data_IF_075160437262
#
_entry.id   IF_075160437262
#
_cell.length_a   1.000
_cell.length_b   1.000
_cell.length_c   1.000
_cell.angle_alpha   90.00
_cell.angle_beta   90.00
_cell.angle_gamma   90.00
#
_symmetry.space_group_name_H-M   'P 1'
#
loop_
_entity.id
_entity.type
_entity.pdbx_description
1 polymer ?
#
# COMPACT_ATOMS: atom_id res chain seq x y z
N UNK A 1 -0.36 -14.86 8.87
CA UNK A 1 -0.59 -14.22 7.62
C UNK A 1 -0.53 -12.93 7.66
N UNK A 2 0.08 -12.41 6.59
CA UNK A 2 -0.06 -10.60 6.41
C UNK A 2 -1.26 -10.03 6.69
N UNK A 3 -1.31 -9.46 7.16
CA UNK A 3 -3.06 -8.56 7.45
C UNK A 3 -2.68 -7.70 6.97
N UNK A 4 -3.54 -6.63 5.83
CA UNK A 4 -2.99 -5.75 5.13
C UNK A 4 -3.30 -4.48 6.12
N UNK A 5 -3.72 -4.28 7.16
CA UNK A 5 -4.04 -3.83 8.05
C UNK A 5 -2.83 -3.01 8.47
N UNK A 6 -1.73 -4.08 8.95
CA UNK A 6 -0.61 -3.94 9.68
C UNK A 6 0.63 -3.12 9.37
N UNK A 7 0.13 -2.91 7.33
CA UNK A 7 1.16 -1.62 6.95
C UNK A 7 0.42 -0.36 6.96
N UNK A 8 1.20 0.56 8.07
CA UNK A 8 0.49 2.04 7.92
C UNK A 8 0.46 2.87 6.69
N UNK A 9 1.00 2.13 6.12
CA UNK A 9 1.04 3.00 4.79
C UNK A 9 0.04 2.62 3.90
N UNK A 10 -0.32 1.37 3.74
CA UNK A 10 -1.74 0.92 3.59
C UNK A 10 -2.88 1.75 4.20
N UNK A 11 -2.81 1.78 5.32
CA UNK A 11 -3.48 2.63 6.38
C UNK A 11 -4.07 4.03 5.67
N UNK A 12 -2.65 4.97 6.02
CA UNK A 12 -2.49 6.26 5.04
C UNK A 12 -3.55 6.18 4.00
N UNK A 13 -2.90 5.52 2.98
CA UNK A 13 -4.12 5.53 1.77
C UNK A 13 -5.31 5.24 1.34
N UNK A 14 -5.45 4.07 2.13
CA UNK A 14 -7.10 4.18 2.57
C UNK A 14 -7.64 5.00 3.10
N UNK A 15 -7.13 5.90 4.13
CA UNK A 15 -7.88 7.16 5.01
C UNK A 15 -8.02 8.22 4.15
N UNK A 16 -6.74 8.19 3.14
CA UNK A 16 -6.94 9.55 2.60
C UNK A 16 -7.74 9.23 1.35
N UNK A 17 -8.07 7.90 0.48
CA UNK A 17 -9.31 8.07 -0.48
C UNK A 17 -10.64 8.23 0.27
N UNK A 18 -10.53 7.96 1.58
CA UNK A 18 -11.65 8.07 2.52
C UNK A 18 -12.11 9.40 2.31
N UNK A 19 -11.27 10.04 2.73
CA UNK A 19 -11.13 11.60 3.06
C UNK A 19 -11.40 12.11 1.64
N UNK A 20 -11.07 12.04 0.76
CA UNK A 20 -11.60 12.43 -0.75
C UNK A 20 -12.46 11.83 -1.40
N UNK A 21 -13.19 11.45 -0.80
CA UNK A 21 -14.34 10.45 -1.51
C UNK A 21 -14.37 9.60 -2.46
N UNK A 22 -12.83 9.35 -2.71
CA UNK A 22 -12.57 8.15 -3.76
C UNK A 22 -12.25 6.63 -3.63
N UNK A 23 -13.82 6.61 -3.01
CA UNK A 23 -14.04 5.15 -3.04
C UNK A 23 -14.18 4.43 -4.09
N UNK A 24 -14.48 4.98 -5.13
CA UNK A 24 -14.54 4.29 -6.44
C UNK A 24 -13.11 3.30 -6.60
N UNK A 25 -12.06 4.15 -6.08
CA UNK A 25 -10.52 3.42 -6.53
C UNK A 25 -10.35 2.16 -5.87
N UNK A 26 -10.83 2.25 -4.57
CA UNK A 26 -11.17 0.80 -3.41
C UNK A 26 -11.96 -0.24 -4.58
N UNK A 27 -12.53 0.47 -4.98
CA UNK A 27 -14.21 -0.55 -5.38
C UNK A 27 -13.11 -1.32 -6.79
N UNK A 28 -12.39 -0.27 -7.69
CA UNK A 28 -12.35 -0.95 -8.80
C UNK A 28 -11.16 -1.96 -8.53
N UNK A 29 -10.02 -1.50 -7.79
CA UNK A 29 -8.99 -2.04 -7.33
C UNK A 29 -9.48 -3.51 -6.90
N UNK A 30 -9.79 -3.57 -6.12
CA UNK A 30 -10.89 -5.07 -5.49
C UNK A 30 -11.16 -5.76 -6.53
N UNK A 31 -12.31 -5.46 -7.28
CA UNK A 31 -13.13 -5.97 -8.74
C UNK A 31 -11.93 -6.58 -9.59
N UNK A 32 -10.92 -5.49 -9.94
CA UNK A 32 -9.45 -5.86 -10.68
C UNK A 32 -8.79 -7.39 -9.92
N UNK A 33 -9.03 -7.00 -8.95
CA UNK A 33 -7.84 -7.75 -7.81
C UNK A 33 -8.88 -9.15 -7.73
N UNK A 34 -9.82 -9.28 -7.79
CA UNK A 34 -10.90 -10.57 -7.94
C UNK A 34 -11.19 -11.41 -8.89
N UNK A 35 -10.85 -10.60 -10.21
CA UNK A 35 -10.64 -11.29 -11.35
C UNK A 35 -9.74 -12.06 -11.67
N UNK A 36 -8.61 -11.69 -10.73
CA UNK A 36 -7.44 -12.92 -10.79
C UNK A 36 -7.10 -13.69 -9.93
N UNK A 37 -8.10 -13.54 -9.50
CA UNK A 37 -8.39 -15.19 -8.10
C UNK A 37 -8.51 -16.41 -8.92
N UNK A 38 -8.29 -16.66 -10.08
CA UNK A 38 -8.30 -18.08 -11.10
C UNK A 38 -7.18 -17.76 -12.27
N UNK A 39 -6.53 -16.48 -12.37
CA UNK A 39 -5.49 -16.38 -13.13
C UNK A 39 -4.47 -17.14 -12.66
N UNK A 40 -3.42 -17.25 -13.72
CA UNK A 40 -2.05 -18.02 -13.34
C UNK A 40 -1.24 -16.82 -12.52
N UNK A 41 -0.29 -17.12 -11.72
CA UNK A 41 0.36 -16.71 -10.40
C UNK A 41 1.33 -15.54 -11.60
N UNK A 42 1.63 -15.61 -12.83
CA UNK A 42 3.11 -15.82 -13.64
C UNK A 42 2.12 -14.27 -14.66
N UNK A 43 1.09 -14.21 -14.85
CA UNK A 43 0.06 -13.43 -15.50
C UNK A 43 -0.36 -12.46 -14.51
N UNK A 44 -0.24 -12.61 -13.04
CA UNK A 44 -0.97 -11.58 -12.39
C UNK A 44 -0.47 -10.24 -12.05
N UNK A 45 -1.38 -9.36 -12.26
CA UNK A 45 -0.90 -7.51 -11.83
C UNK A 45 -1.29 -7.55 -10.62
N UNK A 46 -0.03 -6.47 -9.55
CA UNK A 46 -0.66 -6.21 -8.69
C UNK A 46 -1.26 -5.08 -8.29
N UNK A 47 -2.53 -5.46 -8.30
CA UNK A 47 -3.70 -3.97 -8.35
C UNK A 47 -3.85 -3.26 -6.71
N UNK A 48 -2.63 -3.66 -5.68
CA UNK A 48 -2.97 -2.98 -4.95
C UNK A 48 -1.87 -1.17 -4.57
N UNK A 49 -1.26 -1.46 -6.10
CA UNK A 49 -0.69 0.28 -6.86
C UNK A 49 -1.40 1.07 -6.74
N UNK A 50 -2.96 0.45 -7.30
CA UNK A 50 -3.68 1.52 -7.59
C UNK A 50 -4.66 2.12 -6.32
N UNK A 51 -4.58 1.39 -5.20
CA UNK A 51 -4.83 2.43 -3.37
C UNK A 51 -3.82 3.66 -3.94
N UNK A 52 -2.52 2.98 -4.21
CA UNK A 52 -1.39 4.12 -3.86
C UNK A 52 -1.03 5.09 -4.85
N UNK A 53 -1.71 5.17 -6.16
CA UNK A 53 -1.44 5.74 -7.41
C UNK A 53 -1.82 7.33 -7.13
N UNK A 54 -3.36 7.58 -6.73
CA UNK A 54 -3.55 9.11 -6.43
C UNK A 54 -2.80 9.93 -5.92
N UNK A 55 -1.82 9.01 -4.77
CA UNK A 55 -0.71 9.87 -3.80
C UNK A 55 0.77 10.21 -3.84
N UNK A 56 1.30 11.04 -3.64
CA UNK A 56 2.81 11.03 -3.29
C UNK A 56 3.00 10.54 -1.94
N UNK A 57 4.61 10.16 -2.11
CA UNK A 57 5.21 9.83 -0.88
C UNK A 57 4.67 10.30 0.05
N UNK A 58 5.07 11.96 0.31
CA UNK A 58 4.71 12.86 0.77
C UNK A 58 3.47 12.82 1.41
N UNK A 59 3.22 13.18 0.86
CA UNK A 59 0.89 12.78 1.04
C UNK A 59 0.62 11.63 2.20
N UNK A 60 1.23 10.13 1.74
CA UNK A 60 1.62 9.04 2.56
C UNK A 60 1.94 9.47 3.87
N UNK A 61 3.24 10.04 3.49
CA UNK A 61 4.38 10.11 4.92
C UNK A 61 3.48 10.89 5.93
N UNK A 62 2.99 12.13 5.42
CA UNK A 62 1.94 13.06 6.15
C UNK A 62 0.68 13.00 6.58
N UNK A 63 0.03 11.07 6.20
CA UNK A 63 -0.94 11.11 6.81
C UNK A 63 -0.41 10.10 7.91
N UNK A 64 0.80 8.93 7.58
CA UNK A 64 1.46 8.29 8.34
C UNK A 64 1.67 8.96 9.97
N UNK A 65 2.29 10.10 9.85
CA UNK A 65 2.43 11.07 11.01
C UNK A 65 1.10 11.39 11.48
N UNK A 66 0.25 11.82 11.14
CA UNK A 66 -1.00 12.04 11.59
C UNK A 66 -1.60 10.54 12.47
N UNK A 67 -1.74 9.69 11.59
CA UNK A 67 -2.34 8.44 12.67
C UNK A 67 -1.32 7.58 12.87
N UNK A 68 -0.34 8.20 13.47
CA UNK A 68 0.60 7.69 14.21
C UNK A 68 1.19 8.52 15.68
N UNK A 69 0.55 9.87 15.21
CA UNK A 69 0.91 10.89 16.16
C UNK A 69 -0.27 11.17 17.82
N UNK A 70 0.24 10.66 18.39
CA UNK A 70 -0.75 10.46 19.71
C UNK A 70 -1.66 11.79 20.25
N UNK A 71 -2.91 11.59 20.35
CA UNK A 71 -3.32 12.88 20.89
C UNK A 71 -3.02 13.51 22.48
N UNK A 72 -2.71 15.00 22.28
CA UNK A 72 -1.84 15.62 23.18
C UNK A 72 -0.33 15.47 22.96
N UNK A 73 -0.04 15.20 21.88
CA UNK A 73 1.44 15.41 21.41
C UNK A 73 1.59 17.44 21.08
N UNK A 74 2.34 17.70 21.60
CA UNK A 74 2.49 19.37 21.30
C UNK A 74 3.67 19.72 20.77
N UNK A 75 4.16 19.06 20.32
CA UNK A 75 5.79 18.80 19.38
C UNK A 75 5.47 18.22 17.69
N UNK A 76 5.89 19.06 16.85
CA UNK A 76 5.81 18.21 15.40
C UNK A 76 6.53 16.87 15.40
N UNK A 77 5.62 16.28 14.50
CA UNK A 77 6.22 15.04 14.47
C UNK A 77 6.32 15.23 12.77
N UNK A 78 7.40 14.23 12.47
CA UNK A 78 7.83 13.98 11.02
C UNK A 78 8.67 12.15 11.12
N UNK A 79 7.76 11.99 10.12
CA UNK A 79 9.01 10.32 9.41
C UNK A 79 10.07 10.82 8.79
N UNK A 80 11.42 10.58 8.74
CA UNK A 80 12.57 10.82 8.00
C UNK A 80 13.07 9.43 7.46
N UNK A 81 12.76 9.07 6.19
CA UNK A 81 13.12 7.85 5.24
C UNK A 81 14.15 8.43 4.29
N UNK A 82 15.12 7.50 4.27
CA UNK A 82 16.05 7.76 2.83
C UNK A 82 15.48 7.21 1.35
N UNK A 83 15.25 8.13 0.70
CA UNK A 83 14.80 8.21 -0.65
C UNK A 83 15.28 7.12 -1.73
N UNK A 84 14.61 6.31 -2.22
CA UNK A 84 14.40 5.22 -2.89
C UNK A 84 15.69 5.46 -3.73
N UNK A 85 15.70 5.93 -4.60
CA UNK A 85 16.95 6.52 -5.63
C UNK A 85 18.43 6.42 -4.36
N UNK A 86 18.14 7.13 -3.46
CA UNK A 86 19.63 7.04 -2.41
C UNK A 86 19.82 5.50 -2.03
N UNK A 87 18.92 4.92 -1.76
CA UNK A 87 19.08 2.96 -1.72
C UNK A 87 19.60 2.73 -2.87
N UNK A 88 19.00 3.07 -3.72
CA UNK A 88 19.66 2.50 -4.95
C UNK A 88 21.00 2.98 -5.52
N UNK A 89 21.44 3.91 -5.11
CA UNK A 89 22.89 4.51 -5.45
C UNK A 89 23.93 3.55 -4.34
N UNK A 90 23.29 3.99 -3.07
CA UNK A 90 24.00 3.17 -2.01
C UNK A 90 23.89 1.47 -1.77
N UNK A 91 23.43 1.11 -2.03
CA UNK A 91 23.26 -0.78 -2.57
C UNK A 91 22.39 -1.25 -3.95
N UNK A 92 23.67 -0.89 -4.74
CA UNK A 92 23.76 -1.27 -6.40
C UNK A 92 23.44 -3.04 -6.41
N UNK A 93 23.73 -3.56 -5.47
CA UNK A 93 23.54 -4.61 -6.00
C UNK A 93 22.16 -5.48 -4.83
N UNK A 94 21.60 -4.65 -4.32
CA UNK A 94 20.52 -4.99 -3.11
C UNK A 94 19.15 -4.36 -3.89
N UNK A 95 18.38 -4.84 -4.77
CA UNK A 95 17.12 -4.22 -5.29
C UNK A 95 16.08 -4.42 -4.25
N UNK A 96 15.70 -4.79 -3.48
CA UNK A 96 15.13 -5.21 -2.37
C UNK A 96 14.31 -3.66 -1.93
N UNK A 97 13.59 -3.05 -2.64
CA UNK A 97 12.69 -2.01 -2.54
C UNK A 97 11.32 -1.83 -2.15
N UNK A 98 11.03 -3.03 -2.83
CA UNK A 98 9.12 -3.85 -2.73
C UNK A 98 8.05 -3.34 -0.88
N UNK A 99 9.06 -3.36 0.27
CA UNK A 99 8.55 -2.87 0.81
C UNK A 99 8.22 -1.03 1.32
N UNK A 100 8.68 -0.34 0.62
CA UNK A 100 8.85 0.65 0.23
C UNK A 100 7.91 1.23 -1.20
N UNK A 101 8.31 0.46 -2.29
CA UNK A 101 7.44 1.14 -3.73
C UNK A 101 6.32 0.13 -3.57
N UNK A 102 5.84 -1.11 -2.82
CA UNK A 102 4.88 -2.22 -3.37
C UNK A 102 4.88 -2.60 -4.36
N UNK A 103 6.45 -2.64 -5.06
CA UNK A 103 6.51 -3.34 -6.62
C UNK A 103 6.80 -4.74 -6.22
N UNK A 104 6.21 -5.56 -5.75
CA UNK A 104 6.43 -6.87 -5.20
C UNK A 104 6.92 -7.95 -6.63
N UNK A 105 8.50 -7.60 -6.39
CA UNK A 105 9.23 -8.79 -7.98
C UNK A 105 8.98 -10.01 -8.17
N UNK A 106 7.64 -10.67 -7.33
CA UNK A 106 7.91 -12.32 -7.62
C UNK A 106 6.53 -12.70 -8.41
N UNK A 107 6.11 -13.53 -8.84
CA UNK A 107 4.81 -13.65 -8.79
C UNK A 107 3.93 -14.62 -7.68
N UNK A 108 4.60 -15.01 -6.75
CA UNK A 108 4.28 -15.60 -5.69
C UNK A 108 3.73 -14.27 -4.55
N UNK A 109 4.59 -13.38 -5.02
CA UNK A 109 4.20 -11.76 -4.18
C UNK A 109 3.36 -11.28 -4.63
N UNK A 110 3.28 -11.30 -5.49
CA UNK A 110 1.93 -10.57 -6.19
C UNK A 110 0.35 -11.22 -5.77
N UNK A 111 0.91 -12.41 -6.46
CA UNK A 111 -0.63 -13.32 -5.68
C UNK A 111 -0.55 -13.06 -3.97
N UNK A 112 -0.07 -13.22 -3.55
CA UNK A 112 -0.07 -13.12 -1.99
C UNK A 112 -0.61 -11.83 -1.53
N UNK A 113 0.29 -10.62 -2.05
CA UNK A 113 -0.93 -9.34 -2.01
C UNK A 113 -2.14 -9.25 -2.49
N UNK A 114 -2.27 -9.68 -3.55
CA UNK A 114 -3.58 -9.53 -4.01
C UNK A 114 -4.92 -10.04 -2.94
N UNK A 115 -4.16 -11.47 -2.49
CA UNK A 115 -5.34 -12.20 -1.82
C UNK A 115 -5.60 -11.60 -0.35
N UNK A 116 -4.36 -10.95 0.05
CA UNK A 116 -4.65 -10.47 1.35
C UNK A 116 -5.36 -8.70 1.04
N UNK A 117 -5.17 -8.36 -0.11
CA UNK A 117 -6.01 -6.87 -0.14
C UNK A 117 -7.13 -7.17 -0.58
N UNK A 118 -7.91 -8.81 -1.34
CA UNK A 118 -8.91 -9.08 -1.20
C UNK A 118 -9.92 -9.23 0.30
N UNK A 119 -9.18 -10.24 1.08
CA UNK A 119 -9.42 -10.24 2.35
C UNK A 119 -9.65 -8.93 2.90
N UNK A 120 -8.93 -8.37 2.87
CA UNK A 120 -9.12 -7.14 3.79
C UNK A 120 -10.56 -6.48 3.61
N UNK A 121 -10.93 -6.24 2.26
CA UNK A 121 -11.49 -5.31 1.84
C UNK A 121 -13.03 -6.38 2.13
N UNK A 122 -13.12 -7.45 2.01
CA UNK A 122 -14.15 -8.34 2.27
C UNK A 122 -14.64 -7.96 4.00
N UNK A 123 -13.63 -8.19 4.66
CA UNK A 123 -14.22 -7.84 6.31
C UNK A 123 -14.26 -6.51 6.73
N UNK A 124 -13.63 -5.46 5.49
CA UNK A 124 -13.61 -4.26 6.42
C UNK A 124 -15.33 -3.90 5.91
N UNK A 125 -14.90 -3.62 4.35
CA UNK A 125 -16.47 -2.50 3.57
C UNK A 125 -17.44 -3.45 3.34
N UNK A 126 -17.00 -5.26 3.86
CA UNK A 126 -18.35 -5.65 3.34
C UNK A 126 -19.31 -5.57 1.96
N UNK A 127 -18.25 -5.61 0.48
CA UNK A 127 -18.78 -5.74 -0.35
C UNK A 127 -19.84 -6.97 -0.76
#
# INVERSE_FOLDING_TARGET
>A
MARMNEFIAFRAAIELLKEREMRDVIERAYNKAKEQVNVEKEKMVNYVKDIYAPFTNEEISEKMVELLTPKGTKAKVEIVYQHIEGLHETCPNHKGDWYFTGDYPTPGGVKLVNQAFIDYIEQVYQF
#
